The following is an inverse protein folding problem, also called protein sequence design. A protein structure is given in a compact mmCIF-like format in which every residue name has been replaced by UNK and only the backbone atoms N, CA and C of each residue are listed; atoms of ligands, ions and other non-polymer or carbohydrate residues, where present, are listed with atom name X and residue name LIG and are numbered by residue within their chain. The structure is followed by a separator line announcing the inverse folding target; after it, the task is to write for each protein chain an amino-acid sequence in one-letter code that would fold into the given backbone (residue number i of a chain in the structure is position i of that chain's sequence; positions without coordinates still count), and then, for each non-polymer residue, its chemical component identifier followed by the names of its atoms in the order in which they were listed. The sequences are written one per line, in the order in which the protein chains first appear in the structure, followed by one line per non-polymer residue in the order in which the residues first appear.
data_IF_278222651780
#
_entry.id   IF_278222651780
#
_cell.length_a   1.000
_cell.length_b   1.000
_cell.length_c   1.000
_cell.angle_alpha   90.00
_cell.angle_beta   90.00
_cell.angle_gamma   90.00
#
_symmetry.space_group_name_H-M   'P 1'
#
loop_
_entity.id
_entity.type
_entity.pdbx_description
1 polymer ?
#
# COMPACT_ATOMS: atom_id res chain seq x y z
N UNK A 1 9.01 -25.03 -37.16
CA UNK A 1 10.41 -24.47 -36.53
C UNK A 1 11.00 -25.69 -35.94
N UNK A 2 11.74 -26.32 -36.57
CA UNK A 2 12.39 -27.38 -35.57
C UNK A 2 13.09 -26.67 -34.71
N UNK A 3 13.33 -27.64 -33.20
CA UNK A 3 14.05 -27.39 -31.86
C UNK A 3 14.79 -28.55 -31.81
N UNK A 4 16.13 -28.08 -31.62
CA UNK A 4 17.71 -28.62 -31.64
C UNK A 4 18.06 -28.59 -30.13
N UNK A 5 18.69 -29.35 -29.78
CA UNK A 5 19.32 -29.40 -28.44
C UNK A 5 20.73 -28.75 -28.47
N UNK A 6 21.61 -28.50 -28.30
CA UNK A 6 22.98 -27.50 -28.08
C UNK A 6 23.89 -27.47 -26.88
N UNK A 7 24.79 -27.74 -27.57
CA UNK A 7 25.71 -27.23 -26.08
C UNK A 7 25.73 -25.98 -26.11
N UNK A 8 25.77 -25.91 -24.48
CA UNK A 8 25.80 -23.87 -23.89
C UNK A 8 27.27 -23.66 -24.17
N UNK A 9 28.16 -24.41 -24.35
CA UNK A 9 29.36 -23.69 -24.72
C UNK A 9 29.56 -23.24 -26.13
N UNK A 10 29.00 -23.72 -27.04
CA UNK A 10 28.22 -23.49 -28.28
C UNK A 10 27.84 -22.50 -28.79
N UNK A 11 27.38 -21.68 -27.35
CA UNK A 11 26.44 -20.55 -27.78
C UNK A 11 27.34 -19.72 -27.31
N UNK A 12 26.78 -18.03 -28.27
CA UNK A 12 27.24 -16.80 -27.41
C UNK A 12 26.01 -16.03 -27.14
N UNK A 13 26.19 -15.57 -26.39
CA UNK A 13 25.31 -13.68 -26.07
C UNK A 13 25.65 -12.86 -26.94
N UNK A 14 24.57 -12.19 -27.36
CA UNK A 14 24.31 -11.29 -28.57
C UNK A 14 25.17 -9.85 -27.55
N UNK A 15 26.18 -9.21 -28.37
CA UNK A 15 26.89 -8.41 -27.31
C UNK A 15 26.20 -7.14 -27.60
N UNK A 16 25.16 -6.71 -28.29
CA UNK A 16 24.09 -5.79 -28.67
C UNK A 16 22.97 -6.17 -28.09
N UNK A 17 23.05 -6.79 -27.41
CA UNK A 17 21.51 -6.99 -26.73
C UNK A 17 21.00 -5.95 -25.60
N UNK A 18 19.69 -5.24 -26.31
CA UNK A 18 19.16 -3.92 -25.70
C UNK A 18 18.79 -4.46 -24.31
N UNK A 19 18.42 -5.57 -23.74
CA UNK A 19 17.49 -6.19 -22.50
C UNK A 19 18.85 -6.28 -21.53
N UNK A 20 18.68 -5.85 -20.44
CA UNK A 20 19.72 -6.12 -19.40
C UNK A 20 18.84 -6.89 -18.24
N UNK A 21 19.54 -7.72 -17.64
CA UNK A 21 18.77 -8.61 -16.70
C UNK A 21 19.61 -8.32 -14.98
N UNK A 22 18.68 -8.01 -14.06
CA UNK A 22 18.88 -7.85 -12.76
C UNK A 22 19.33 -8.99 -12.56
N UNK A 23 20.23 -8.98 -11.31
CA UNK A 23 19.87 -10.18 -10.46
C UNK A 23 18.92 -11.18 -9.79
N UNK A 24 18.00 -10.49 -9.85
CA UNK A 24 16.31 -10.67 -9.16
C UNK A 24 15.72 -11.22 -10.24
N UNK A 25 16.01 -10.73 -11.80
CA UNK A 25 15.43 -10.86 -13.11
C UNK A 25 16.73 -12.52 -13.27
N UNK A 26 17.71 -12.91 -13.31
CA UNK A 26 17.93 -13.89 -13.55
C UNK A 26 17.99 -15.01 -12.31
N UNK A 27 17.84 -14.65 -11.26
CA UNK A 27 17.23 -15.65 -9.82
C UNK A 27 16.00 -15.97 -10.37
N UNK A 28 14.89 -15.44 -10.69
CA UNK A 28 13.72 -15.92 -10.85
C UNK A 28 13.61 -16.47 -12.28
N UNK A 29 14.34 -16.40 -13.50
CA UNK A 29 14.78 -17.64 -14.50
C UNK A 29 15.17 -18.67 -14.28
N UNK A 30 16.25 -18.53 -13.14
CA UNK A 30 16.76 -19.55 -12.78
C UNK A 30 15.97 -20.95 -12.12
N UNK A 31 15.26 -20.20 -11.07
CA UNK A 31 14.13 -21.31 -10.28
C UNK A 31 13.24 -21.82 -10.68
N UNK A 32 12.70 -21.01 -12.08
CA UNK A 32 11.63 -21.37 -13.41
C UNK A 32 11.90 -22.92 -13.91
N UNK A 33 13.58 -22.61 -13.81
CA UNK A 33 14.83 -23.59 -15.03
C UNK A 33 14.36 -24.58 -14.24
N UNK A 34 15.19 -24.38 -12.50
CA UNK A 34 15.46 -25.96 -11.98
C UNK A 34 14.01 -26.56 -11.53
N UNK A 35 13.17 -25.76 -11.23
CA UNK A 35 11.88 -26.09 -10.94
C UNK A 35 10.96 -26.64 -12.20
N UNK A 36 10.57 -26.81 -13.08
CA UNK A 36 9.96 -27.20 -14.86
C UNK A 36 10.67 -27.47 -15.60
N UNK A 37 11.84 -27.16 -15.56
CA UNK A 37 12.88 -27.19 -16.37
C UNK A 37 12.64 -26.51 -17.75
N UNK A 38 13.58 -26.61 -18.70
CA UNK A 38 13.47 -25.47 -19.90
C UNK A 38 12.07 -25.90 -20.91
N UNK A 39 11.20 -25.21 -20.66
CA UNK A 39 9.77 -25.46 -21.54
C UNK A 39 9.61 -24.53 -22.86
N UNK A 40 10.34 -23.52 -22.97
CA UNK A 40 10.38 -22.70 -24.31
C UNK A 40 11.74 -22.29 -24.65
N UNK A 41 12.02 -22.80 -25.90
CA UNK A 41 13.65 -23.07 -26.80
C UNK A 41 13.83 -21.56 -26.71
N UNK A 42 15.26 -21.49 -26.22
CA UNK A 42 15.97 -20.12 -27.02
C UNK A 42 15.66 -19.63 -28.21
N UNK A 43 16.12 -18.45 -29.15
CA UNK A 43 16.12 -18.45 -30.58
C UNK A 43 17.88 -17.79 -30.74
N UNK A 44 18.29 -18.88 -31.69
CA UNK A 44 19.82 -18.23 -31.94
C UNK A 44 19.56 -18.28 -33.51
N UNK A 45 20.64 -17.61 -33.92
CA UNK A 45 21.00 -16.86 -35.37
C UNK A 45 22.81 -17.62 -35.64
N UNK A 46 23.09 -18.68 -36.07
CA UNK A 46 23.98 -19.07 -36.20
C UNK A 46 24.51 -19.77 -34.63
N UNK A 47 25.19 -19.21 -34.19
CA UNK A 47 25.83 -19.33 -32.53
C UNK A 47 25.15 -18.08 -31.43
N UNK A 48 24.86 -17.30 -32.05
CA UNK A 48 24.46 -16.26 -31.34
C UNK A 48 23.45 -16.34 -31.05
N UNK A 49 22.73 -16.05 -29.71
CA UNK A 49 21.44 -15.63 -29.26
C UNK A 49 20.48 -14.74 -29.26
N UNK A 50 19.87 -14.62 -29.61
CA UNK A 50 18.83 -13.46 -30.82
C UNK A 50 17.49 -13.40 -29.62
N UNK A 51 17.15 -14.07 -28.96
CA UNK A 51 16.05 -14.52 -28.07
C UNK A 51 16.20 -15.21 -26.86
N UNK A 52 16.39 -14.46 -25.63
CA UNK A 52 16.34 -15.94 -24.18
C UNK A 52 17.54 -15.77 -23.61
N UNK A 53 18.64 -14.35 -23.62
CA UNK A 53 19.87 -13.96 -23.22
C UNK A 53 19.93 -14.55 -21.68
N UNK A 54 18.77 -13.70 -20.69
CA UNK A 54 18.39 -14.13 -19.79
C UNK A 54 18.45 -16.01 -19.28
N UNK A 55 18.02 -16.40 -20.02
CA UNK A 55 17.55 -18.26 -20.16
C UNK A 55 18.90 -18.69 -20.14
N UNK A 56 19.84 -18.32 -21.04
CA UNK A 56 21.81 -18.86 -21.58
C UNK A 56 21.83 -18.62 -19.78
N UNK A 57 22.23 -17.04 -19.55
CA UNK A 57 22.99 -16.54 -18.40
C UNK A 57 22.21 -17.82 -17.37
N UNK A 58 21.09 -18.30 -17.17
CA UNK A 58 20.33 -18.92 -16.12
C UNK A 58 20.63 -20.32 -15.89
N UNK A 59 21.07 -20.56 -17.04
CA UNK A 59 21.16 -22.08 -17.34
C UNK A 59 22.23 -22.39 -17.48
N UNK A 60 23.34 -21.55 -17.86
CA UNK A 60 25.04 -21.76 -17.25
C UNK A 60 25.36 -21.39 -15.84
N UNK A 61 24.37 -20.59 -14.78
CA UNK A 61 24.57 -20.88 -13.81
C UNK A 61 24.06 -22.04 -12.58
N UNK A 62 22.97 -22.78 -13.32
CA UNK A 62 22.70 -24.09 -12.57
C UNK A 62 23.88 -25.09 -13.55
N UNK A 63 24.91 -24.27 -14.19
CA UNK A 63 25.67 -25.72 -14.55
C UNK A 63 24.87 -26.70 -15.58
N UNK A 64 23.95 -26.04 -16.18
CA UNK A 64 23.90 -27.21 -17.63
C UNK A 64 24.85 -27.18 -18.61
N UNK A 65 24.87 -28.67 -19.10
CA UNK A 65 25.57 -28.63 -20.41
C UNK A 65 24.69 -28.52 -22.03
N UNK A 66 23.32 -28.59 -22.15
CA UNK A 66 22.80 -28.37 -22.98
C UNK A 66 21.50 -27.62 -22.95
N UNK A 67 21.17 -27.29 -23.62
CA UNK A 67 19.99 -25.96 -23.89
C UNK A 67 19.33 -26.30 -25.47
N UNK A 68 17.75 -26.26 -25.30
CA UNK A 68 16.68 -26.37 -26.42
C UNK A 68 17.10 -25.01 -27.43
N UNK A 69 17.22 -24.59 -28.63
CA UNK A 69 16.85 -23.35 -29.63
C UNK A 69 16.46 -23.66 -30.35
N UNK A 70 15.73 -22.96 -30.71
CA UNK A 70 14.45 -22.82 -32.14
C UNK A 70 15.53 -22.12 -33.18
N UNK A 71 16.13 -22.05 -34.33
CA UNK A 71 16.67 -21.83 -35.09
C UNK A 71 16.28 -20.36 -35.71
N UNK A 72 16.83 -18.98 -36.10
CA UNK A 72 16.67 -18.39 -37.05
C UNK A 72 16.58 -19.04 -38.77
N UNK A 73 15.79 -18.26 -39.70
CA UNK A 73 15.71 -18.92 -41.03
C UNK A 73 17.15 -18.42 -41.93
N UNK A 74 17.87 -19.43 -42.48
CA UNK A 74 19.06 -19.04 -43.03
C UNK A 74 19.47 -18.29 -44.14
N UNK A 75 18.06 -17.75 -44.72
CA UNK A 75 18.11 -16.42 -45.11
C UNK A 75 18.13 -15.19 -44.68
N UNK A 76 18.26 -15.30 -43.39
CA UNK A 76 17.92 -13.58 -42.43
C UNK A 76 19.09 -13.17 -42.55
N UNK A 77 19.16 -11.67 -42.80
CA UNK A 77 20.17 -10.76 -42.55
C UNK A 77 20.41 -10.30 -41.29
N UNK A 78 21.39 -9.60 -40.68
CA UNK A 78 21.77 -9.06 -39.55
C UNK A 78 20.38 -7.86 -39.03
N UNK A 79 19.86 -7.48 -40.10
CA UNK A 79 18.82 -6.32 -39.92
C UNK A 79 17.48 -7.10 -39.38
N UNK A 80 17.11 -8.23 -40.17
CA UNK A 80 15.62 -8.69 -39.77
C UNK A 80 15.83 -9.75 -38.18
N UNK A 81 17.44 -10.13 -38.14
CA UNK A 81 17.61 -10.71 -36.68
C UNK A 81 17.36 -9.71 -35.37
N UNK A 82 18.22 -8.52 -35.62
CA UNK A 82 17.71 -7.11 -34.77
C UNK A 82 16.37 -7.11 -34.83
N UNK A 83 15.39 -6.40 -35.75
CA UNK A 83 14.04 -6.15 -35.74
C UNK A 83 13.48 -7.79 -35.34
N UNK A 84 13.20 -8.74 -35.06
CA UNK A 84 12.98 -9.56 -34.33
C UNK A 84 13.68 -9.84 -33.11
N UNK A 85 14.92 -9.91 -32.39
CA UNK A 85 15.04 -9.76 -31.30
C UNK A 85 14.51 -8.26 -30.39
N UNK A 86 14.10 -7.44 -31.11
CA UNK A 86 13.52 -6.01 -30.53
C UNK A 86 11.81 -6.36 -30.52
N UNK A 87 11.32 -6.90 -31.63
CA UNK A 87 10.29 -6.74 -31.68
C UNK A 87 9.62 -8.14 -30.49
N UNK A 88 10.54 -9.31 -30.51
CA UNK A 88 10.50 -10.45 -28.83
C UNK A 88 10.52 -9.87 -27.58
N UNK A 89 11.09 -8.61 -27.97
CA UNK A 89 11.23 -8.20 -26.37
C UNK A 89 9.83 -7.47 -25.95
N UNK A 90 9.32 -6.21 -26.93
CA UNK A 90 8.69 -5.65 -26.78
C UNK A 90 7.48 -6.06 -27.00
N UNK A 91 6.90 -6.95 -27.68
CA UNK A 91 5.45 -7.82 -27.49
C UNK A 91 5.18 -8.68 -25.84
N UNK A 92 6.68 -8.83 -25.53
CA UNK A 92 6.27 -9.50 -23.82
C UNK A 92 6.18 -8.05 -22.84
N UNK A 93 6.65 -7.06 -23.39
CA UNK A 93 5.90 -5.70 -22.34
C UNK A 93 4.99 -5.16 -22.85
N UNK A 94 4.37 -4.98 -23.83
CA UNK A 94 2.92 -4.87 -23.88
C UNK A 94 1.83 -5.46 -23.39
N UNK A 95 2.44 -6.63 -22.74
CA UNK A 95 1.43 -7.79 -22.53
C UNK A 95 0.97 -7.15 -21.13
N UNK A 96 -0.03 -7.02 -20.39
CA UNK A 96 -0.49 -6.43 -19.08
C UNK A 96 -1.10 -7.65 -17.68
N UNK A 97 -0.82 -7.66 -16.61
CA UNK A 97 -1.50 -9.02 -15.88
C UNK A 97 -2.64 -8.59 -15.82
N UNK A 98 -3.60 -9.35 -15.71
CA UNK A 98 -4.95 -8.95 -15.06
C UNK A 98 -4.29 -9.20 -13.79
N UNK A 99 -4.93 -8.94 -12.88
CA UNK A 99 -4.14 -8.12 -11.57
C UNK A 99 -5.26 -9.53 -10.60
N UNK A 100 -6.18 -9.04 -10.76
CA UNK A 100 -7.29 -10.02 -10.19
C UNK A 100 -7.03 -11.45 -10.28
N UNK A 101 -7.11 -11.89 -11.43
CA UNK A 101 -6.82 -13.26 -12.31
C UNK A 101 -5.26 -13.62 -11.83
N UNK A 102 -4.15 -12.70 -11.18
CA UNK A 102 -2.85 -12.92 -11.32
C UNK A 102 -2.80 -13.35 -9.38
N UNK A 103 -3.65 -12.76 -8.67
CA UNK A 103 -3.19 -12.81 -7.19
C UNK A 103 -4.34 -13.95 -6.93
N UNK A 104 -5.30 -14.62 -7.41
CA UNK A 104 -6.08 -15.61 -6.94
C UNK A 104 -5.61 -16.72 -7.63
N UNK A 105 -4.43 -17.18 -8.51
CA UNK A 105 -3.76 -17.62 -9.12
C UNK A 105 -2.59 -18.22 -7.96
N UNK A 106 -1.88 -17.04 -7.82
CA UNK A 106 -1.01 -17.00 -6.28
C UNK A 106 -1.48 -17.53 -5.35
N UNK A 107 -2.39 -17.02 -4.98
CA UNK A 107 -3.38 -17.57 -3.73
C UNK A 107 -3.24 -19.14 -4.00
N UNK A 108 -4.08 -19.82 -4.73
CA UNK A 108 -3.89 -21.02 -5.04
C UNK A 108 -2.98 -21.80 -5.05
N UNK A 109 -1.64 -21.27 -5.29
CA UNK A 109 -0.46 -21.69 -5.34
C UNK A 109 0.44 -21.60 -4.20
N UNK A 110 -0.10 -20.87 -3.80
CA UNK A 110 0.85 -20.41 -1.74
C UNK A 110 -0.05 -21.59 -0.95
N UNK A 111 -1.27 -21.69 -0.96
CA UNK A 111 -2.16 -22.98 -0.36
C UNK A 111 -1.79 -24.05 -0.66
N UNK A 112 -0.74 -24.42 -1.90
CA UNK A 112 -0.68 -25.41 -2.30
C UNK A 112 1.27 -26.08 -1.71
N UNK A 113 1.70 -25.13 -0.68
CA UNK A 113 2.82 -24.66 -0.41
C UNK A 113 3.42 -24.42 -1.78
N UNK A 114 2.89 -24.05 -2.71
CA UNK A 114 4.18 -23.80 -3.67
C UNK A 114 4.82 -22.40 -3.54
N UNK A 115 6.34 -22.20 -3.72
CA UNK A 115 7.10 -21.08 -3.47
C UNK A 115 7.36 -20.27 -4.59
N UNK A 116 6.54 -19.32 -4.56
CA UNK A 116 6.49 -18.78 -5.82
C UNK A 116 7.10 -17.59 -5.63
N UNK A 117 8.07 -16.84 -4.73
CA UNK A 117 9.29 -16.12 -4.54
C UNK A 117 10.24 -16.90 -5.63
N UNK A 118 10.29 -17.99 -5.52
CA UNK A 118 11.26 -18.92 -6.04
C UNK A 118 10.84 -18.86 -8.10
N UNK A 119 10.06 -18.41 -8.27
CA UNK A 119 9.47 -18.27 -9.95
C UNK A 119 9.54 -16.62 -9.76
N UNK A 120 10.23 -15.15 -9.40
CA UNK A 120 9.63 -14.05 -9.24
C UNK A 120 8.49 -13.23 -8.70
N UNK A 121 7.54 -13.73 -7.99
CA UNK A 121 6.87 -13.27 -7.87
C UNK A 121 6.95 -12.73 -6.32
N UNK A 122 6.57 -11.77 -5.66
CA UNK A 122 6.53 -11.40 -4.24
C UNK A 122 5.40 -12.19 -3.14
N UNK A 123 5.56 -12.91 -2.42
CA UNK A 123 4.96 -13.61 -1.62
C UNK A 123 4.11 -12.14 -1.07
N UNK A 124 2.64 -12.16 -1.80
CA UNK A 124 1.73 -11.28 -0.82
C UNK A 124 1.48 -12.03 0.32
N UNK A 125 2.14 -11.63 1.18
CA UNK A 125 2.03 -11.81 2.71
C UNK A 125 0.20 -10.89 2.81
N UNK A 126 -0.60 -12.32 2.61
CA UNK A 126 -1.71 -11.88 3.02
C UNK A 126 -2.25 -11.46 4.39
N UNK A 127 -2.42 -10.39 4.87
CA UNK A 127 -2.73 -9.82 5.84
C UNK A 127 -4.10 -10.31 5.70
N UNK A 128 -4.68 -11.70 6.36
CA UNK A 128 -5.23 -12.06 6.67
C UNK A 128 -6.96 -11.05 6.47
N UNK A 129 -7.76 -11.23 5.28
CA UNK A 129 -8.88 -10.20 5.17
C UNK A 129 -9.21 -9.98 6.60
N UNK A 130 -9.37 -9.72 7.04
CA UNK A 130 -10.01 -8.80 8.59
C UNK A 130 -11.26 -8.48 7.64
N UNK A 131 -12.50 -8.95 7.92
CA UNK A 131 -13.71 -8.27 7.57
C UNK A 131 -14.01 -6.78 8.25
N UNK A 132 -13.05 -6.10 7.32
CA UNK A 132 -12.17 -4.97 7.63
C UNK A 132 -13.56 -3.85 7.41
N UNK A 133 -14.47 -3.84 7.45
CA UNK A 133 -15.71 -2.87 6.76
C UNK A 133 -17.00 -3.19 7.75
N UNK A 134 -17.15 -4.33 8.11
CA UNK A 134 -18.01 -4.48 9.52
C UNK A 134 -17.50 -3.40 11.14
N UNK A 135 -18.24 -1.97 10.61
CA UNK A 135 -17.84 -1.28 12.15
C UNK A 135 -19.71 -1.83 12.84
N UNK A 136 -18.80 -1.98 14.09
CA UNK A 136 -20.24 -2.54 14.98
C UNK A 136 -21.06 -1.33 15.14
N UNK A 137 -22.28 -1.54 15.47
CA UNK A 137 -23.17 -0.60 15.96
C UNK A 137 -23.25 -0.06 17.13
N UNK A 138 -22.45 0.83 17.68
CA UNK A 138 -22.26 1.14 19.09
C UNK A 138 -23.73 2.15 18.93
N UNK A 139 -25.05 2.12 19.92
CA UNK A 139 -26.11 2.42 20.68
C UNK A 139 -25.76 3.72 21.40
N UNK A 140 -25.16 3.01 22.47
CA UNK A 140 -24.48 3.87 23.49
C UNK A 140 -23.24 3.75 23.70
N UNK A 141 -22.11 4.76 23.28
CA UNK A 141 -20.84 5.07 24.06
C UNK A 141 -20.88 4.16 25.59
N UNK A 142 -19.43 3.40 25.54
CA UNK A 142 -19.07 3.02 27.10
C UNK A 142 -18.14 3.84 27.54
N UNK A 143 -17.41 4.49 26.46
CA UNK A 143 -16.21 5.51 26.78
C UNK A 143 -16.18 6.42 27.02
N UNK A 144 -15.53 7.76 27.75
CA UNK A 144 -16.17 8.83 28.06
C UNK A 144 -14.41 9.74 27.36
N UNK A 145 -14.89 11.19 27.36
CA UNK A 145 -13.55 12.06 27.83
C UNK A 145 -12.90 11.87 28.39
N UNK A 146 -11.37 11.72 28.57
CA UNK A 146 -10.32 11.44 29.28
C UNK A 146 -9.98 9.98 29.57
N UNK A 147 -10.35 8.86 28.87
CA UNK A 147 -10.60 7.30 29.46
C UNK A 147 -9.34 7.37 28.07
N UNK A 148 -8.79 6.52 28.95
CA UNK A 148 -7.35 5.81 28.45
C UNK A 148 -7.50 4.22 28.36
N UNK A 149 -7.83 3.93 27.20
CA UNK A 149 -7.53 2.31 26.97
C UNK A 149 -5.99 1.92 26.73
N UNK A 150 -5.99 0.30 27.19
CA UNK A 150 -5.14 -0.66 26.62
C UNK A 150 -5.75 -1.61 26.00
N UNK A 151 -5.28 -1.75 24.96
CA UNK A 151 -5.57 -2.63 23.52
C UNK A 151 -4.11 -3.59 23.35
N UNK A 152 -3.71 -4.67 24.25
CA UNK A 152 -2.72 -5.23 24.28
C UNK A 152 -1.31 -4.47 24.58
N UNK A 153 -0.61 -4.55 22.95
CA UNK A 153 0.52 -3.45 23.45
C UNK A 153 0.30 -1.71 22.59
N UNK A 154 -1.10 -1.65 22.29
CA UNK A 154 -1.28 -0.42 21.92
C UNK A 154 -2.52 0.45 22.70
N UNK A 155 -2.31 1.60 23.40
CA UNK A 155 -2.81 2.81 23.63
C UNK A 155 -3.89 3.63 22.93
N UNK A 156 -5.10 3.34 23.33
CA UNK A 156 -5.94 4.48 22.93
C UNK A 156 -6.62 5.06 23.92
N UNK A 157 -6.81 6.79 23.70
CA UNK A 157 -7.35 7.83 24.36
C UNK A 157 -8.57 8.38 23.51
N UNK A 158 -9.75 8.48 24.57
CA UNK A 158 -10.60 9.43 24.05
C UNK A 158 -10.28 10.43 24.13
N UNK A 159 -9.93 11.48 23.70
CA UNK A 159 -9.46 12.89 23.75
C UNK A 159 -9.19 13.88 22.37
N UNK A 160 -9.02 15.10 22.75
CA UNK A 160 -9.29 15.83 21.70
C UNK A 160 -7.18 16.32 21.64
N UNK A 161 -6.67 16.20 20.50
CA UNK A 161 -6.14 15.96 19.83
C UNK A 161 -4.71 17.35 19.54
N UNK A 162 -5.79 18.18 19.77
CA UNK A 162 -5.23 20.04 19.73
C UNK A 162 -4.61 20.03 20.91
N UNK A 163 -4.91 19.34 22.23
CA UNK A 163 -4.59 19.50 23.78
C UNK A 163 -3.06 18.55 23.46
N UNK A 164 -2.15 18.78 24.02
CA UNK A 164 -0.40 18.61 23.76
C UNK A 164 -0.49 17.53 25.06
N UNK A 165 -1.14 17.94 26.04
CA UNK A 165 -0.89 17.29 27.32
C UNK A 165 -2.00 15.79 27.22
N UNK A 166 -2.95 15.85 26.81
CA UNK A 166 -3.69 14.50 26.08
C UNK A 166 -3.03 13.63 25.44
N UNK A 167 -1.86 14.24 24.37
CA UNK A 167 -1.25 13.24 23.58
C UNK A 167 0.22 13.13 24.57
N UNK A 168 0.43 13.80 25.30
CA UNK A 168 1.72 13.57 26.05
C UNK A 168 1.19 12.31 27.20
N UNK A 169 0.09 12.44 27.67
CA UNK A 169 -0.81 11.60 28.46
C UNK A 169 -0.76 9.77 28.05
N UNK A 170 -1.32 10.18 26.41
CA UNK A 170 -0.98 8.64 25.64
C UNK A 170 0.01 8.29 25.58
N UNK A 171 1.08 9.06 24.98
CA UNK A 171 2.27 9.11 24.78
C UNK A 171 3.47 8.76 26.40
N UNK A 172 2.92 8.65 27.10
CA UNK A 172 3.20 8.79 28.59
C UNK A 172 4.97 9.40 28.67
N UNK A 173 4.76 10.46 28.11
CA UNK A 173 6.00 11.78 27.76
C UNK A 173 7.11 10.62 26.98
N UNK A 174 6.86 10.20 26.51
CA UNK A 174 8.12 9.91 25.00
C UNK A 174 7.72 10.22 23.52
N UNK A 175 8.21 10.18 22.49
CA UNK A 175 7.37 10.05 21.19
C UNK A 175 7.82 9.01 20.31
N UNK A 176 6.59 9.23 19.63
CA UNK A 176 6.69 7.73 18.50
C UNK A 176 7.82 8.19 17.18
N UNK A 177 7.86 6.83 16.89
CA UNK A 177 8.66 6.81 15.68
C UNK A 177 8.66 7.32 14.38
N UNK A 178 7.17 6.66 13.85
CA UNK A 178 6.60 8.29 13.15
C UNK A 178 4.64 8.21 13.33
N UNK A 179 4.42 8.94 12.36
CA UNK A 179 3.03 9.54 12.14
C UNK A 179 2.24 8.59 11.52
N UNK A 180 0.81 7.95 10.98
CA UNK A 180 0.19 7.85 9.95
C UNK A 180 -1.73 8.35 10.59
N UNK A 181 -1.76 9.63 10.13
CA UNK A 181 -2.93 10.32 10.68
C UNK A 181 -3.86 11.13 9.18
N UNK A 182 -5.46 11.32 9.44
CA UNK A 182 -6.01 11.61 8.77
C UNK A 182 -7.16 12.75 9.49
N UNK A 183 -6.51 14.06 9.60
CA UNK A 183 -7.27 14.82 10.14
C UNK A 183 -8.29 15.42 9.20
N UNK A 184 -9.58 15.96 9.91
CA UNK A 184 -11.14 16.57 9.86
C UNK A 184 -10.63 17.24 8.49
N UNK A 185 -11.07 17.17 7.41
CA UNK A 185 -11.05 18.30 6.36
C UNK A 185 -11.40 19.59 5.96
N UNK A 186 -12.24 19.97 7.15
CA UNK A 186 -12.63 21.22 7.12
C UNK A 186 -13.88 21.04 6.04
N UNK A 187 -14.63 20.50 5.24
CA UNK A 187 -15.48 20.93 4.48
C UNK A 187 -16.92 20.77 4.50
N UNK A 188 -17.31 20.61 5.88
CA UNK A 188 -19.10 20.17 6.26
C UNK A 188 -19.48 19.15 5.59
N UNK A 189 -18.75 17.69 5.55
CA UNK A 189 -19.69 16.84 4.56
C UNK A 189 -20.63 16.47 5.22
N UNK A 190 -22.18 16.63 4.60
CA UNK A 190 -23.29 16.76 5.31
C UNK A 190 -24.34 15.55 4.12
N UNK A 191 -23.20 14.62 3.28
CA UNK A 191 -23.55 13.44 2.49
C UNK A 191 -24.50 13.57 1.28
N UNK A 192 -24.03 12.87 0.59
CA UNK A 192 -24.42 12.59 -1.08
C UNK A 192 -26.03 12.24 -1.07
N UNK A 193 -26.82 13.14 -2.00
CA UNK A 193 -28.21 12.45 -2.52
C UNK A 193 -28.19 11.00 -3.00
N UNK A 194 -28.45 9.94 -2.06
CA UNK A 194 -28.83 8.97 -2.75
C UNK A 194 -30.19 8.54 -3.71
N UNK A 195 -29.96 8.25 -4.62
CA UNK A 195 -31.13 8.09 -5.56
C UNK A 195 -31.73 6.15 -5.35
N UNK A 196 -32.11 6.21 -4.24
CA UNK A 196 -33.10 5.01 -4.20
C UNK A 196 -33.71 4.22 -5.04
N UNK A 197 -33.52 2.99 -5.79
CA UNK A 197 -34.34 2.51 -6.39
C UNK A 197 -34.46 2.93 -8.22
N UNK A 198 -35.15 2.20 -9.11
CA UNK A 198 -34.90 2.46 -10.68
C UNK A 198 -36.26 3.17 -11.10
N UNK A 199 -37.48 3.18 -10.22
CA UNK A 199 -38.82 3.42 -9.79
C UNK A 199 -39.42 4.53 -9.45
N UNK A 200 -39.05 4.64 -8.07
CA UNK A 200 -39.64 6.21 -7.78
C UNK A 200 -39.27 7.55 -7.81
N UNK A 201 -38.28 7.86 -8.04
CA UNK A 201 -37.62 9.30 -8.47
C UNK A 201 -37.87 10.20 -6.85
N UNK A 202 -38.11 9.60 -5.63
CA UNK A 202 -37.61 9.95 -4.54
C UNK A 202 -36.68 10.14 -3.68
N UNK A 203 -35.73 11.31 -3.93
CA UNK A 203 -34.91 11.78 -2.93
C UNK A 203 -34.78 11.39 -1.74
N UNK A 204 -33.58 10.81 -1.53
CA UNK A 204 -33.78 10.49 0.57
C UNK A 204 -32.59 11.05 0.53
N UNK A 205 -32.68 12.21 1.41
CA UNK A 205 -31.83 13.30 1.95
C UNK A 205 -31.16 11.88 3.47
N UNK A 206 -29.94 11.88 3.01
CA UNK A 206 -29.49 10.83 4.51
C UNK A 206 -28.58 11.87 5.16
N UNK A 207 -29.39 12.53 6.41
CA UNK A 207 -29.00 13.68 7.29
C UNK A 207 -28.04 12.52 8.00
N UNK A 208 -26.64 12.43 7.73
CA UNK A 208 -25.54 12.08 8.23
C UNK A 208 -25.13 13.18 9.40
N UNK A 209 -25.27 12.88 10.77
CA UNK A 209 -24.50 13.42 11.30
C UNK A 209 -23.24 13.98 10.79
N UNK A 210 -22.57 15.35 10.79
CA UNK A 210 -21.49 16.11 10.83
C UNK A 210 -20.21 15.58 11.57
N UNK A 211 -19.45 15.24 11.06
CA UNK A 211 -18.35 14.61 11.82
C UNK A 211 -17.85 15.87 12.79
N UNK A 212 -17.33 16.05 13.55
CA UNK A 212 -17.22 16.58 14.91
C UNK A 212 -15.42 17.37 14.51
N UNK A 213 -15.89 19.04 14.32
CA UNK A 213 -14.66 19.37 13.79
C UNK A 213 -14.17 19.64 12.02
N UNK A 214 -15.40 18.94 11.62
CA UNK A 214 -15.20 19.16 9.85
C UNK A 214 -15.08 20.55 9.44
N UNK A 215 -15.48 21.36 10.02
CA UNK A 215 -15.44 22.84 9.67
C UNK A 215 -14.71 23.46 9.76
N UNK A 216 -13.66 22.96 10.54
CA UNK A 216 -12.06 23.33 11.71
C UNK A 216 -11.05 22.95 10.77
N UNK A 217 -10.13 24.45 10.03
CA UNK A 217 -8.80 24.11 9.83
C UNK A 217 -7.59 23.55 10.87
N UNK A 218 -7.92 22.63 11.19
CA UNK A 218 -6.61 21.67 12.25
C UNK A 218 -5.28 21.94 11.83
N UNK A 219 -4.95 21.64 10.71
CA UNK A 219 -3.31 21.36 10.26
C UNK A 219 -2.19 22.15 10.69
N UNK A 220 -2.62 23.28 10.95
CA UNK A 220 -1.19 24.11 11.79
C UNK A 220 -0.99 23.34 13.08
N UNK A 221 -2.62 23.00 13.64
CA UNK A 221 -1.75 22.74 15.21
C UNK A 221 -1.45 21.32 15.24
N UNK A 222 -2.04 20.23 14.29
CA UNK A 222 -1.52 19.30 14.18
C UNK A 222 -0.15 19.14 14.23
N UNK A 223 0.38 19.76 12.84
CA UNK A 223 1.78 19.94 12.43
C UNK A 223 3.04 20.06 13.80
N UNK A 224 2.30 20.99 14.77
CA UNK A 224 2.63 21.45 15.74
C UNK A 224 2.78 20.34 16.62
N UNK A 225 1.96 19.00 16.75
CA UNK A 225 1.94 18.40 17.83
C UNK A 225 2.67 17.25 17.17
N UNK A 226 2.27 17.21 15.92
CA UNK A 226 3.76 15.76 15.27
C UNK A 226 5.01 16.26 15.17
N UNK A 227 5.14 17.61 15.15
CA UNK A 227 6.64 17.90 15.28
C UNK A 227 7.00 18.16 16.70
N UNK A 228 6.10 18.17 17.67
CA UNK A 228 6.76 17.83 19.25
C UNK A 228 7.02 16.46 19.74
N UNK A 229 6.12 15.53 18.92
CA UNK A 229 5.87 14.22 19.60
C UNK A 229 6.62 13.47 18.53
N UNK A 230 6.58 13.39 17.43
CA UNK A 230 7.38 12.30 16.37
C UNK A 230 8.41 12.40 16.23
N UNK A 231 9.69 11.07 16.22
CA UNK A 231 10.77 11.29 16.09
C UNK A 231 11.46 11.05 14.51
N UNK A 232 10.38 10.69 13.47
CA UNK A 232 10.70 10.15 11.97
C UNK A 232 9.59 10.69 10.98
N UNK A 233 9.31 10.23 10.61
CA UNK A 233 8.03 9.81 8.81
C UNK A 233 7.01 10.51 9.76
N UNK A 234 6.41 10.87 8.71
CA UNK A 234 4.95 11.28 9.37
C UNK A 234 3.88 11.72 7.94
N UNK A 235 2.96 10.88 8.16
CA UNK A 235 1.86 10.79 6.79
C UNK A 235 0.89 11.46 6.96
N UNK A 236 0.70 12.32 6.34
CA UNK A 236 -0.62 13.29 6.99
C UNK A 236 -1.47 13.21 5.34
N UNK A 237 -2.58 12.73 5.74
CA UNK A 237 -3.86 12.67 4.60
C UNK A 237 -4.52 14.32 4.79
N UNK A 238 -4.69 14.59 3.29
CA UNK A 238 -5.92 16.13 3.33
C UNK A 238 -6.30 16.38 2.13
N UNK A 239 -7.16 17.31 2.36
CA UNK A 239 -8.27 17.63 0.70
C UNK A 239 -7.68 18.32 0.47
N UNK A 240 -7.61 18.61 -1.22
CA UNK A 240 -7.03 19.71 -1.79
C UNK A 240 -7.07 21.18 -1.18
N UNK A 241 -8.57 21.36 -0.81
CA UNK A 241 -8.32 22.89 -0.45
C UNK A 241 -7.53 22.92 0.58
N UNK A 242 -7.56 22.40 1.38
CA UNK A 242 -6.04 22.43 2.49
C UNK A 242 -4.85 22.36 2.40
N UNK A 243 -4.30 22.33 0.82
CA UNK A 243 -3.14 22.08 0.54
C UNK A 243 -1.75 22.98 0.86
N UNK A 244 -2.44 24.54 0.88
CA UNK A 244 -1.68 25.65 1.59
C UNK A 244 -1.42 25.69 2.77
N UNK A 245 -2.60 25.66 3.66
CA UNK A 245 -2.55 25.48 5.07
C UNK A 245 -1.79 24.88 5.47
N UNK A 246 -2.10 23.52 5.13
CA UNK A 246 -1.10 22.19 5.85
C UNK A 246 0.19 22.51 5.21
N UNK A 247 0.80 22.53 3.92
CA UNK A 247 1.81 22.67 3.23
C UNK A 247 2.82 24.19 4.03
N UNK A 248 2.25 25.18 3.98
CA UNK A 248 2.67 26.59 4.56
C UNK A 248 3.42 26.09 6.38
N UNK A 249 2.13 25.08 7.49
CA UNK A 249 2.61 24.60 8.26
C UNK A 249 3.85 23.96 8.31
N UNK A 250 3.73 22.82 7.83
CA UNK A 250 4.72 21.63 7.30
C UNK A 250 6.21 22.53 7.27
N UNK A 251 6.13 23.25 6.43
CA UNK A 251 7.13 24.09 5.82
C UNK A 251 8.28 24.27 7.15
N UNK A 252 7.01 25.46 8.12
CA UNK A 252 7.37 25.81 9.32
C UNK A 252 8.58 24.58 10.50
N UNK A 253 7.96 23.66 10.37
CA UNK A 253 7.82 22.80 11.64
C UNK A 253 9.21 21.65 11.10
N UNK A 254 9.20 21.58 9.95
CA UNK A 254 9.64 20.80 9.25
C UNK A 254 10.36 20.23 7.58
N UNK A 255 10.31 19.19 7.59
CA UNK A 255 10.71 19.20 5.62
C UNK A 255 10.01 17.95 5.31
N UNK A 256 9.02 18.95 3.93
CA UNK A 256 8.61 18.09 3.07
C UNK A 256 9.06 17.15 2.23
N UNK A 257 9.02 15.60 1.74
CA UNK A 257 9.49 14.70 1.20
C UNK A 257 8.60 14.74 -0.17
N UNK A 258 7.96 14.36 0.18
CA UNK A 258 6.77 13.46 -1.40
C UNK A 258 5.35 14.40 -0.86
N UNK A 259 4.30 14.48 -1.87
CA UNK A 259 3.34 14.26 -2.02
C UNK A 259 2.90 12.74 -2.60
N UNK A 260 2.23 11.91 -1.99
CA UNK A 260 1.70 10.93 -2.06
C UNK A 260 0.56 10.67 -2.89
N UNK A 261 0.11 10.10 -3.70
CA UNK A 261 -1.35 9.98 -4.48
C UNK A 261 -1.99 8.85 -4.32
N UNK A 262 -2.87 8.35 -2.81
CA UNK A 262 -3.42 7.46 -3.02
C UNK A 262 -4.77 7.17 -4.19
N UNK A 263 -4.49 6.65 -5.41
CA UNK A 263 -5.18 6.41 -6.31
C UNK A 263 -6.70 5.37 -6.31
N UNK A 264 -7.75 5.74 -6.00
CA UNK A 264 -9.15 5.30 -5.43
C UNK A 264 -9.63 4.15 -6.97
N UNK A 265 -9.46 3.18 -6.54
CA UNK A 265 -10.59 1.87 -7.50
C UNK A 265 -12.27 2.27 -7.82
N UNK A 266 -12.71 2.95 -7.71
CA UNK A 266 -14.29 3.46 -8.33
C UNK A 266 -14.49 4.25 -6.81
N UNK A 267 -15.60 4.75 -6.84
CA UNK A 267 -16.68 5.88 -6.14
C UNK A 267 -15.79 7.24 -7.36
N UNK A 268 -16.72 8.20 -7.78
CA UNK A 268 -16.25 9.35 -8.11
C UNK A 268 -17.29 10.50 -7.34
N UNK A 269 -16.55 11.22 -7.04
CA UNK A 269 -16.67 12.99 -6.37
C UNK A 269 -17.67 13.37 -6.98
N UNK A 270 -19.00 13.95 -6.21
CA UNK A 270 -19.73 15.14 -6.78
C UNK A 270 -20.69 14.42 -8.36
N UNK A 271 -21.69 14.79 -8.49
CA UNK A 271 -21.98 14.40 -9.86
C UNK A 271 -21.87 15.60 -10.95
N UNK A 272 -21.85 17.19 -10.43
CA UNK A 272 -21.86 18.07 -11.19
C UNK A 272 -19.95 18.52 -11.11
N UNK A 273 -19.04 17.78 -10.62
CA UNK A 273 -17.57 18.12 -11.12
C UNK A 273 -16.98 18.04 -12.67
N UNK A 274 -16.60 18.85 -12.96
CA UNK A 274 -15.91 18.73 -14.49
C UNK A 274 -15.30 17.35 -14.51
N UNK A 275 -14.18 17.57 -13.16
CA UNK A 275 -13.19 16.36 -13.52
C UNK A 275 -13.98 15.38 -12.01
N UNK A 276 -13.92 14.26 -12.33
CA UNK A 276 -14.03 13.34 -11.53
C UNK A 276 -12.86 13.05 -10.32
N UNK A 277 -12.73 13.50 -9.25
CA UNK A 277 -11.32 12.67 -7.89
C UNK A 277 -11.30 11.53 -7.99
N UNK A 278 -10.23 10.93 -8.72
CA UNK A 278 -10.13 9.36 -8.34
C UNK A 278 -8.69 9.22 -7.36
N UNK A 279 -8.31 10.20 -6.24
CA UNK A 279 -7.55 10.23 -5.94
C UNK A 279 -7.08 11.64 -4.64
N UNK A 280 -6.51 10.48 -3.20
CA UNK A 280 -6.37 11.16 -2.42
C UNK A 280 -4.89 11.86 -1.85
N UNK A 281 -4.48 13.03 -1.53
CA UNK A 281 -3.48 13.63 -1.10
C UNK A 281 -2.63 13.07 0.01
N UNK A 282 -2.06 12.51 0.12
CA UNK A 282 -1.85 12.58 1.43
C UNK A 282 0.35 13.42 1.50
N UNK A 283 0.77 14.40 2.55
CA UNK A 283 1.55 14.54 2.75
C UNK A 283 3.22 13.95 3.28
N UNK A 284 3.71 13.81 2.79
CA UNK A 284 4.92 12.74 3.18
C UNK A 284 6.06 13.68 3.98
N UNK A 285 5.96 13.93 4.88
CA UNK A 285 6.51 15.28 5.87
C UNK A 285 7.41 14.57 7.00
N UNK A 286 8.83 15.08 7.77
CA UNK A 286 9.13 14.63 8.80
C UNK A 286 9.44 16.03 10.00
N UNK A 287 9.87 16.01 10.47
CA UNK A 287 9.83 17.16 12.25
C UNK A 287 11.29 17.79 11.74
N UNK A 288 11.50 18.92 11.76
CA UNK A 288 12.81 19.23 12.31
C UNK A 288 14.30 18.41 13.04
N UNK A 289 14.84 18.25 12.28
CA UNK A 289 16.20 17.44 13.41
C UNK A 289 15.90 15.60 13.49
N UNK A 290 14.54 15.61 13.07
CA UNK A 290 14.30 13.89 13.34
C UNK A 290 14.85 13.39 11.46
N UNK A 291 15.18 11.94 12.16
CA UNK A 291 15.48 11.50 10.94
C UNK A 291 15.02 10.35 9.78
N UNK A 292 14.64 10.29 8.56
CA UNK A 292 13.32 9.06 7.95
C UNK A 292 14.52 7.96 8.14
N UNK A 293 13.97 6.64 8.66
CA UNK A 293 14.16 5.61 8.59
C UNK A 293 13.13 4.71 7.83
N UNK A 294 13.68 5.17 6.51
CA UNK A 294 12.89 3.97 5.19
C UNK A 294 14.22 3.36 5.02
N UNK A 295 13.13 1.91 5.03
CA UNK A 295 13.23 0.78 4.43
C UNK A 295 12.92 0.57 3.11
N UNK A 296 11.99 0.44 2.94
CA UNK A 296 11.45 0.34 1.33
C UNK A 296 11.84 0.28 0.16
N UNK A 297 11.47 -0.55 -0.59
CA UNK A 297 12.14 -0.85 -2.04
C UNK A 297 12.45 0.54 -2.41
N UNK A 298 13.47 0.61 -2.89
CA UNK A 298 13.71 1.92 -4.35
C UNK A 298 12.98 1.75 -4.98
N UNK A 299 12.26 1.35 -5.52
CA UNK A 299 10.97 1.23 -6.48
C UNK A 299 9.88 1.60 -6.28
N UNK A 300 9.89 1.80 -4.93
CA UNK A 300 8.90 2.78 -4.14
C UNK A 300 8.18 3.76 -4.57
N UNK A 301 6.74 4.30 -4.93
CA UNK A 301 6.30 5.51 -6.34
C UNK A 301 5.72 6.46 -4.90
N UNK A 302 5.41 7.27 -5.42
CA UNK A 302 4.34 8.44 -5.13
C UNK A 302 2.53 8.24 -5.22
N UNK A 303 2.68 7.04 -6.21
CA UNK A 303 1.29 6.61 -6.57
C UNK A 303 1.32 5.39 -5.97
N UNK A 304 0.14 5.09 -5.13
CA UNK A 304 -0.31 4.48 -4.05
C UNK A 304 -1.64 3.83 -5.29
N UNK A 305 -1.87 3.00 -5.45
CA UNK A 305 -2.33 1.91 -6.25
C UNK A 305 -2.87 0.65 -5.90
N UNK A 306 -3.94 0.92 -4.06
CA UNK A 306 -4.26 -0.05 -3.22
C UNK A 306 -5.35 -0.10 -3.80
N UNK A 307 -6.29 -1.38 -4.35
CA UNK A 307 -8.19 -1.51 -4.56
C UNK A 307 -8.64 -1.48 -3.17
N UNK A 308 -9.36 -1.31 -2.89
CA UNK A 308 -10.41 -1.79 -1.71
C UNK A 308 -11.37 -3.16 -2.07
N UNK A 309 -10.26 -3.95 -1.45
CA UNK A 309 -10.74 -5.08 -1.38
C UNK A 309 -12.26 -5.15 -0.77
N UNK A 310 -13.53 -5.25 -1.06
CA UNK A 310 -14.91 -5.57 -1.02
C UNK A 310 -15.40 -3.96 -1.17
N UNK A 311 -16.74 -4.32 -0.96
CA UNK A 311 -17.28 -3.29 -1.30
C UNK A 311 -18.16 -2.19 0.08
N UNK A 312 -16.91 -1.68 0.64
CA UNK A 312 -17.46 -0.52 2.06
C UNK A 312 -18.89 0.37 1.56
N UNK A 313 -20.30 -0.93 1.73
CA UNK A 313 -21.26 -0.20 1.92
C UNK A 313 -21.67 0.65 2.83
N UNK A 314 -20.83 0.81 4.21
CA UNK A 314 -21.08 1.18 5.18
C UNK A 314 -20.29 3.08 5.87
N UNK A 315 -18.90 2.84 5.16
CA UNK A 315 -18.21 3.91 5.11
C UNK A 315 -17.47 4.66 4.06
N UNK A 316 -18.21 5.81 3.76
CA UNK A 316 -17.50 5.94 1.70
C UNK A 316 -15.99 6.84 2.42
N UNK A 317 -15.79 7.30 3.43
CA UNK A 317 -14.67 8.19 3.89
C UNK A 317 -13.43 7.47 4.78
N UNK A 318 -13.95 5.91 5.08
CA UNK A 318 -12.66 5.09 5.67
C UNK A 318 -11.29 5.05 4.61
N UNK A 319 -10.24 4.99 5.09
CA UNK A 319 -9.10 4.70 4.59
C UNK A 319 -8.84 3.32 4.66
N UNK A 320 -8.44 2.50 3.92
CA UNK A 320 -7.98 0.68 3.57
C UNK A 320 -6.77 0.77 4.86
N UNK A 321 -6.33 -0.05 5.97
CA UNK A 321 -5.81 -0.97 6.58
C UNK A 321 -4.21 -0.83 6.01
N UNK A 322 -4.72 -1.30 4.42
CA UNK A 322 -3.61 -1.36 3.74
C UNK A 322 -2.58 -0.23 3.13
N UNK A 323 -3.47 0.76 3.03
CA UNK A 323 -3.20 1.88 3.33
C UNK A 323 -1.58 2.48 4.32
N UNK A 324 -1.98 2.44 5.65
CA UNK A 324 -1.52 2.63 6.76
C UNK A 324 -0.55 1.39 6.87
N UNK A 325 -0.59 -0.02 6.51
CA UNK A 325 0.36 -1.06 6.34
C UNK A 325 1.72 -0.66 5.50
N UNK A 326 0.93 -0.18 4.46
CA UNK A 326 2.21 0.28 3.75
C UNK A 326 3.00 1.20 3.99
N UNK A 327 2.65 2.27 4.55
CA UNK A 327 3.35 3.35 5.13
C UNK A 327 4.75 2.92 6.42
N UNK A 328 4.01 1.82 7.04
CA UNK A 328 4.64 1.29 8.29
C UNK A 328 5.70 0.50 7.77
N UNK A 329 5.13 -0.15 6.67
CA UNK A 329 6.01 -1.78 6.54
C UNK A 329 7.36 -1.00 6.03
N UNK A 330 7.48 -0.06 4.86
CA UNK A 330 8.57 1.02 4.99
C UNK A 330 9.36 1.66 5.54
N UNK A 331 9.55 2.17 7.19
CA UNK A 331 10.29 1.87 7.74
C UNK A 331 10.22 1.56 8.64
N UNK A 332 11.71 1.44 9.35
CA UNK A 332 12.25 1.20 10.70
C UNK A 332 11.40 1.70 11.78
N UNK A 333 10.48 1.85 12.22
CA UNK A 333 9.59 2.55 13.74
C UNK A 333 9.01 1.32 13.56
N UNK A 334 9.03 1.27 15.23
CA UNK A 334 8.23 0.38 16.48
C UNK A 334 6.89 0.86 17.10
N UNK A 335 6.96 2.01 16.95
CA UNK A 335 5.64 3.04 17.94
C UNK A 335 5.25 3.94 16.27
N UNK A 336 3.80 3.75 16.43
CA UNK A 336 3.01 4.53 15.42
C UNK A 336 2.00 6.19 16.22
N UNK A 337 1.95 6.76 16.11
CA UNK A 337 0.99 8.13 16.42
C UNK A 337 -0.52 8.17 15.64
N UNK A 338 -1.73 7.98 15.63
CA UNK A 338 -2.40 8.56 14.93
C UNK A 338 -3.15 9.32 15.77
N UNK A 339 -3.49 10.70 15.65
CA UNK A 339 -4.11 11.82 16.22
C UNK A 339 -5.64 12.04 16.29
N UNK A 340 -6.60 11.06 14.93
CA UNK A 340 -7.72 10.88 14.18
C UNK A 340 -7.83 9.47 14.48
N UNK A 341 -8.40 8.70 15.12
CA UNK A 341 -8.30 7.50 14.97
C UNK A 341 -9.00 6.79 13.84
N UNK A 342 -10.10 7.75 13.80
CA UNK A 342 -11.61 7.08 13.34
C UNK A 342 -12.17 5.98 13.46
N UNK A 343 -12.29 5.13 12.06
CA UNK A 343 -12.12 3.95 12.70
C UNK A 343 -11.48 2.94 13.32
N UNK A 344 -10.28 3.37 13.33
CA UNK A 344 -9.15 2.57 13.73
C UNK A 344 -8.25 1.69 12.65
N UNK A 345 -8.39 1.98 11.53
CA UNK A 345 -7.58 1.70 10.63
C UNK A 345 -6.06 1.11 10.82
N UNK A 346 -5.46 2.52 11.40
CA UNK A 346 -3.95 2.34 12.11
C UNK A 346 -3.51 1.47 12.84
N UNK A 347 -4.59 1.56 13.47
CA UNK A 347 -4.60 0.14 14.99
C UNK A 347 -4.37 -0.96 14.51
N UNK A 348 -5.26 -1.11 13.77
CA UNK A 348 -5.39 -2.53 12.99
C UNK A 348 -4.02 -2.79 12.32
N UNK A 349 -3.68 -1.79 11.50
CA UNK A 349 -2.38 -2.37 10.36
C UNK A 349 -1.14 -2.13 11.57
N UNK A 350 -1.07 -1.48 12.64
CA UNK A 350 0.04 -1.77 13.76
C UNK A 350 -0.27 -3.25 14.09
N UNK A 351 -1.22 -3.55 14.60
CA UNK A 351 -1.08 -5.34 14.89
C UNK A 351 -0.74 -6.09 14.07
N UNK A 352 -1.26 -6.02 13.00
CA UNK A 352 -0.89 -6.95 11.76
C UNK A 352 0.64 -6.34 11.41
N UNK A 353 0.76 -5.61 11.42
CA UNK A 353 2.23 -5.40 11.49
C UNK A 353 3.54 -5.60 12.49
N UNK A 354 2.83 -5.92 13.89
CA UNK A 354 3.96 -6.17 14.98
C UNK A 354 4.60 -5.11 15.03
N UNK A 355 3.74 -3.61 15.35
CA UNK A 355 3.84 -2.72 15.67
C UNK A 355 3.18 -1.86 17.20
N UNK A 356 3.50 -0.88 18.00
CA UNK A 356 2.85 -0.32 18.64
C UNK A 356 1.62 0.98 17.96
N UNK A 357 0.39 1.11 18.58
CA UNK A 357 -0.34 2.36 17.68
C UNK A 357 -0.05 3.19 19.04
N UNK A 358 -0.24 4.51 19.28
CA UNK A 358 -0.94 5.60 20.18
C UNK A 358 -2.00 5.69 19.39
N UNK A 359 -3.28 6.13 19.91
CA UNK A 359 -4.12 6.47 18.55
C UNK A 359 -5.00 7.32 19.79
N UNK A 360 -5.50 7.97 19.25
CA UNK A 360 -6.68 9.44 19.56
C UNK A 360 -7.53 9.34 18.92
N UNK A 361 -8.71 9.54 19.43
CA UNK A 361 -10.46 9.54 18.98
C UNK A 361 -11.14 10.57 19.82
N UNK A 362 -11.66 11.85 18.84
CA UNK A 362 -12.47 12.77 19.93
C UNK A 362 -13.82 11.87 20.35
N UNK A 363 -14.73 11.45 19.49
CA UNK A 363 -15.86 10.53 19.66
C UNK A 363 -16.00 9.46 20.33
N UNK A 364 -16.25 9.44 21.31
CA UNK A 364 -16.57 8.37 22.44
C UNK A 364 -17.17 7.12 21.27
N UNK A 365 -17.99 6.88 20.69
CA UNK A 365 -18.36 5.70 19.64
C UNK A 365 -17.47 5.02 19.01
N UNK A 366 -16.89 6.20 18.55
CA UNK A 366 -15.41 6.12 17.47
C UNK A 366 -14.48 4.89 18.47
N UNK A 367 -14.29 5.42 19.43
CA UNK A 367 -13.38 4.85 20.42
C UNK A 367 -14.26 3.49 20.95
N UNK A 368 -14.95 3.42 20.99
CA UNK A 368 -15.86 1.88 21.60
C UNK A 368 -15.64 1.05 19.98
N UNK A 369 -15.77 1.71 18.58
CA UNK A 369 -15.41 0.72 17.63
C UNK A 369 -14.15 0.46 17.29
N UNK A 370 -13.24 1.33 17.78
CA UNK A 370 -11.57 0.72 17.36
C UNK A 370 -11.62 -0.66 18.40
N UNK A 371 -12.01 -0.12 19.93
CA UNK A 371 -12.34 -1.77 20.93
C UNK A 371 -12.37 -2.97 20.02
N UNK A 372 -13.92 -2.92 19.74
CA UNK A 372 -14.98 -4.02 19.22
C UNK A 372 -13.66 -4.28 18.55
N UNK A 373 -13.77 -3.33 17.47
CA UNK A 373 -12.28 -4.22 15.72
C UNK A 373 -11.30 -4.64 16.19
N UNK A 374 -10.57 -4.30 17.41
CA UNK A 374 -9.41 -5.18 17.72
C UNK A 374 -9.48 -6.31 18.69
N UNK A 375 -10.60 -6.11 19.80
CA UNK A 375 -11.21 -6.94 20.32
C UNK A 375 -11.71 -8.24 18.90
N UNK A 376 -12.07 -8.48 17.88
CA UNK A 376 -12.78 -9.25 17.06
C UNK A 376 -11.31 -9.47 16.38
N UNK A 377 -10.59 -8.87 16.49
CA UNK A 377 -9.26 -9.60 15.63
C UNK A 377 -7.82 -10.44 16.41
N UNK A 378 -8.41 -10.03 17.67
CA UNK A 378 -6.99 -10.74 18.12
C UNK A 378 -7.55 -11.16 19.18
N UNK A 379 -9.00 -11.25 19.36
CA UNK A 379 -9.76 -12.76 20.97
C UNK A 379 -9.71 -11.96 22.18
N UNK A 380 -8.66 -10.67 22.20
CA UNK A 380 -8.05 -10.12 23.63
C UNK A 380 -9.23 -9.08 23.85
N UNK A 381 -9.18 -9.00 24.83
CA UNK A 381 -10.25 -7.75 26.12
C UNK A 381 -9.24 -6.63 26.15
N UNK A 382 -9.70 -5.32 25.81
CA UNK A 382 -9.46 -3.68 26.03
C UNK A 382 -9.45 -3.83 27.39
N UNK A 383 -8.57 -2.88 27.80
CA UNK A 383 -8.59 -2.94 29.28
C UNK A 383 -8.56 -1.08 29.81
N UNK A 384 -9.50 -0.55 29.92
CA UNK A 384 -9.89 0.66 30.92
C UNK A 384 -8.51 1.03 31.95
N UNK A 385 -7.37 1.64 31.86
CA UNK A 385 -6.33 2.06 32.63
C UNK A 385 -6.68 3.83 33.34
N UNK A 386 -7.11 4.42 32.75
CA UNK A 386 -7.40 5.60 33.51
C UNK A 386 -8.71 6.25 32.43
N UNK A 387 -9.68 7.04 33.54
CA UNK A 387 -10.80 7.04 33.30
C UNK A 387 -11.11 8.61 34.50
#
# INVERSE_FOLDING_TARGET
MNVDVVLIDDLELDPNNARRHSKKNLDAIAGSLERFGQRKPIVVWRNRVVAGNGTLVAARSLGWRAISVARCPDDWDELQVKAFALADNRSAELAEWDEQVLNAQLQELELAEFDVEAIGFETTVELEPVVEDEIPEVVEPKSKLGDVWQLGRHRLMCGDSTVVENVDKLLQGKKADMAFTDPPYGVAYTGGIQFTGRNTGEAVFNNREMIENDDVDLYADVIKVLAAKVDGACYIWFSDSNLLSLYSAAKKFGDVHAMILWVKNGGYSAMNANYKQKHEPCLYWKPKNTTLKFIGATTETTIWDLSKDGRNEFHPTQKPVALAAKAITNHDAKSVLDVFGGSGSTLIACEQTDRTCFMMELDPKYVDVIIARWEKLTGDTAVLIEG
#
